data_IF_542902476530
#
_entry.id   IF_542902476530
#
_cell.length_a   1.000
_cell.length_b   1.000
_cell.length_c   1.000
_cell.angle_alpha   90.00
_cell.angle_beta   90.00
_cell.angle_gamma   90.00
#
_symmetry.space_group_name_H-M   'P 1'
#
loop_
_entity.id
_entity.type
_entity.pdbx_description
1 polymer ?
#
# COMPACT_ATOMS: atom_id res chain seq x y z
N UNK A 1 -12.20 3.80 8.42
CA UNK A 1 -13.37 2.75 9.24
C UNK A 1 -13.65 1.68 8.14
N UNK A 2 -13.87 1.31 6.61
CA UNK A 2 -14.22 0.48 6.46
C UNK A 2 -12.77 -0.58 6.56
N UNK A 3 -11.49 0.22 6.41
CA UNK A 3 -9.90 -0.82 6.11
C UNK A 3 -9.85 -1.45 7.46
N UNK A 4 -10.29 -0.72 8.70
CA UNK A 4 -10.15 -1.48 9.99
C UNK A 4 -10.93 -2.36 10.60
N UNK A 5 -11.97 -2.40 9.67
CA UNK A 5 -13.38 -3.44 10.26
C UNK A 5 -13.71 -3.16 11.35
N UNK A 6 -13.20 -1.80 11.74
CA UNK A 6 -13.80 -1.29 13.41
C UNK A 6 -12.95 -2.09 13.95
N UNK A 7 -11.86 -2.26 14.34
CA UNK A 7 -10.75 -3.21 15.16
C UNK A 7 -9.81 -1.96 15.19
N UNK A 8 -9.40 -1.57 14.20
CA UNK A 8 -8.03 -0.66 13.99
C UNK A 8 -6.81 -1.35 13.51
N UNK A 9 -5.64 -1.90 14.26
CA UNK A 9 -4.77 -2.89 13.70
C UNK A 9 -5.16 -4.10 13.50
N UNK A 10 -5.53 -4.39 14.31
CA UNK A 10 -6.29 -6.35 14.29
C UNK A 10 -6.95 -6.40 12.98
N UNK A 11 -8.00 -5.56 12.63
CA UNK A 11 -8.69 -4.96 11.51
C UNK A 11 -7.67 -5.28 10.36
N UNK A 12 -7.09 -4.52 10.17
CA UNK A 12 -5.92 -4.63 9.07
C UNK A 12 -5.07 -5.72 9.11
N UNK A 13 -4.46 -6.22 9.98
CA UNK A 13 -3.73 -7.28 10.02
C UNK A 13 -4.23 -8.58 9.56
N UNK A 14 -5.86 -8.21 9.81
CA UNK A 14 -6.42 -9.82 9.47
C UNK A 14 -6.58 -9.51 7.75
N UNK A 15 -7.05 -8.13 7.17
CA UNK A 15 -6.67 -8.67 5.67
C UNK A 15 -5.28 -8.75 5.24
N UNK A 16 -4.40 -8.47 5.92
CA UNK A 16 -2.85 -8.63 5.50
C UNK A 16 -2.76 -10.09 5.17
N UNK A 17 -3.47 -10.84 6.16
CA UNK A 17 -3.45 -12.48 6.61
C UNK A 17 -4.72 -13.08 4.96
N UNK A 18 -5.55 -12.17 4.90
CA UNK A 18 -6.35 -12.78 3.76
C UNK A 18 -5.62 -12.25 2.61
N UNK A 19 -4.62 -11.25 2.12
CA UNK A 19 -4.23 -10.87 1.12
C UNK A 19 -2.84 -11.90 0.94
N UNK A 20 -2.39 -12.54 2.03
CA UNK A 20 -1.81 -13.74 1.60
C UNK A 20 -1.71 -14.50 1.67
N UNK A 21 -2.91 -15.02 2.11
CA UNK A 21 -3.76 -16.49 1.62
C UNK A 21 -4.33 -16.27 0.51
N UNK A 22 -4.76 -15.31 -0.57
CA UNK A 22 -4.62 -14.87 -1.71
C UNK A 22 -3.68 -15.59 -2.61
N UNK A 23 -2.75 -14.62 -2.34
CA UNK A 23 -1.39 -14.70 -3.20
C UNK A 23 -0.87 -16.20 -2.73
N UNK A 24 -0.74 -16.87 -1.88
CA UNK A 24 -0.57 -18.70 -1.97
C UNK A 24 -1.51 -19.22 -3.01
N UNK A 25 -2.96 -18.86 -2.54
CA UNK A 25 -3.72 -19.50 -3.48
C UNK A 25 -3.55 -19.18 -5.02
N UNK A 26 -3.27 -17.77 -5.45
CA UNK A 26 -2.81 -17.67 -6.81
C UNK A 26 -1.53 -18.42 -7.42
N UNK A 27 -0.15 -18.43 -6.56
CA UNK A 27 0.56 -19.04 -6.80
C UNK A 27 0.68 -20.30 -6.86
N UNK A 28 -0.32 -21.13 -6.03
CA UNK A 28 -0.79 -22.64 -6.04
C UNK A 28 -1.34 -22.97 -7.30
N UNK A 29 -2.23 -21.85 -7.96
CA UNK A 29 -3.08 -21.84 -8.93
C UNK A 29 -2.26 -22.08 -10.27
N UNK A 30 -0.95 -21.30 -10.34
CA UNK A 30 0.04 -20.63 -11.43
C UNK A 30 0.84 -22.47 -11.46
N UNK A 31 1.11 -22.80 -10.47
CA UNK A 31 1.94 -24.14 -9.95
C UNK A 31 1.14 -25.39 -11.03
N UNK A 32 -0.03 -25.06 -10.68
CA UNK A 32 -1.17 -26.01 -10.77
C UNK A 32 -1.54 -25.66 -12.42
N UNK A 33 -1.49 -25.01 -12.88
CA UNK A 33 -1.80 -24.56 -14.42
C UNK A 33 -1.14 -25.54 -15.40
N UNK A 34 0.26 -25.43 -15.31
CA UNK A 34 1.02 -26.08 -15.98
C UNK A 34 1.00 -27.67 -16.87
N UNK A 35 0.85 -28.65 -15.53
CA UNK A 35 0.71 -29.65 -15.80
C UNK A 35 -1.17 -29.97 -16.38
N UNK A 36 -1.84 -29.19 -16.04
CA UNK A 36 -3.23 -29.24 -16.42
C UNK A 36 -3.36 -29.12 -18.02
N UNK A 37 -2.52 -27.76 -18.27
CA UNK A 37 -2.68 -26.91 -19.16
C UNK A 37 -1.81 -27.80 -20.19
N UNK A 38 -0.70 -28.08 -19.79
CA UNK A 38 0.10 -28.65 -21.15
C UNK A 38 -0.21 -29.98 -22.11
N UNK A 39 -1.64 -30.23 -22.47
CA UNK A 39 -2.31 -31.65 -23.45
C UNK A 39 -3.05 -30.15 -24.36
N UNK A 40 -3.05 -28.85 -23.80
CA UNK A 40 -4.30 -28.00 -24.35
C UNK A 40 -3.46 -26.55 -24.93
N UNK A 41 -3.75 -26.13 -26.37
CA UNK A 41 -3.14 -24.88 -26.50
C UNK A 41 -3.46 -23.88 -25.49
N UNK A 42 -2.67 -22.74 -25.51
CA UNK A 42 -2.97 -21.96 -24.41
C UNK A 42 -4.53 -21.02 -25.17
N UNK A 43 -5.29 -20.82 -24.26
CA UNK A 43 -6.83 -19.82 -24.58
C UNK A 43 -7.79 -21.49 -24.99
N UNK A 44 -7.77 -22.50 -24.97
CA UNK A 44 -8.38 -23.10 -25.53
C UNK A 44 -9.92 -22.90 -24.57
N UNK A 45 -10.62 -22.76 -25.37
CA UNK A 45 -11.96 -22.70 -24.68
C UNK A 45 -13.43 -24.12 -24.51
N UNK A 46 -13.48 -25.22 -23.71
CA UNK A 46 -14.15 -26.18 -24.28
C UNK A 46 -15.42 -26.33 -24.10
N UNK A 47 -16.22 -25.40 -25.23
CA UNK A 47 -17.50 -24.68 -25.25
C UNK A 47 -18.44 -25.45 -25.28
N UNK A 48 -18.28 -26.69 -25.78
CA UNK A 48 -19.22 -27.91 -25.94
C UNK A 48 -19.58 -28.48 -25.01
N UNK A 49 -18.31 -28.76 -23.74
CA UNK A 49 -18.33 -29.57 -22.72
C UNK A 49 -19.73 -28.84 -21.59
N UNK A 50 -20.04 -29.62 -20.35
CA UNK A 50 -20.94 -29.74 -19.69
C UNK A 50 -19.98 -28.14 -18.90
N UNK A 51 -21.27 -27.50 -18.31
CA UNK A 51 -21.24 -26.48 -17.61
C UNK A 51 -19.91 -25.89 -16.73
N UNK A 52 -19.73 -27.15 -15.82
CA UNK A 52 -18.63 -27.48 -14.76
C UNK A 52 -16.78 -27.08 -15.81
N UNK A 53 -16.77 -27.91 -16.63
CA UNK A 53 -16.02 -27.57 -17.81
C UNK A 53 -15.56 -26.63 -18.05
N UNK A 54 -16.73 -25.97 -18.64
CA UNK A 54 -16.55 -24.50 -19.48
C UNK A 54 -16.28 -23.60 -18.52
N UNK A 55 -16.37 -23.57 -17.05
CA UNK A 55 -16.04 -22.53 -16.08
C UNK A 55 -15.06 -23.17 -15.42
N UNK A 56 -14.55 -24.25 -15.92
CA UNK A 56 -13.02 -24.51 -15.10
C UNK A 56 -11.92 -24.03 -16.53
N UNK A 57 -12.16 -23.92 -17.46
CA UNK A 57 -11.51 -23.19 -18.30
C UNK A 57 -11.87 -21.67 -18.31
N UNK A 58 -12.08 -21.02 -18.38
CA UNK A 58 -12.58 -20.15 -18.33
C UNK A 58 -11.92 -18.94 -16.95
N UNK A 59 -12.24 -19.97 -15.71
CA UNK A 59 -11.49 -19.77 -14.13
C UNK A 59 -10.00 -19.82 -14.81
N UNK A 60 -9.32 -20.56 -15.36
CA UNK A 60 -8.30 -21.40 -15.62
C UNK A 60 -7.55 -19.80 -16.20
N UNK A 61 -7.76 -19.27 -17.53
CA UNK A 61 -7.59 -18.48 -18.75
C UNK A 61 -7.79 -17.26 -17.73
N UNK A 62 -8.71 -17.18 -17.34
CA UNK A 62 -8.58 -15.61 -16.72
C UNK A 62 -7.87 -15.54 -15.61
N UNK A 63 -7.13 -16.34 -14.76
CA UNK A 63 -6.45 -16.65 -13.62
C UNK A 63 -5.21 -16.64 -14.68
N UNK A 64 -4.74 -16.85 -14.93
CA UNK A 64 -3.32 -17.08 -15.58
C UNK A 64 -3.08 -16.04 -16.53
N UNK A 65 -4.03 -14.95 -17.09
CA UNK A 65 -3.68 -13.61 -18.11
C UNK A 65 -4.03 -12.90 -16.52
N UNK A 66 -4.56 -12.74 -15.48
CA UNK A 66 -4.38 -11.92 -14.34
C UNK A 66 -3.36 -12.26 -13.15
N UNK A 67 -2.75 -13.32 -13.11
CA UNK A 67 -1.78 -13.92 -12.17
C UNK A 67 -1.32 -13.01 -12.06
N UNK A 68 -0.35 -11.85 -13.03
CA UNK A 68 0.92 -10.91 -12.40
C UNK A 68 0.29 -10.16 -11.95
N UNK A 69 -1.17 -9.90 -12.59
CA UNK A 69 -1.21 -8.64 -11.71
C UNK A 69 -1.89 -8.36 -10.34
N UNK A 70 -2.77 -10.14 -10.01
CA UNK A 70 -3.20 -10.28 -8.90
C UNK A 70 -2.17 -10.34 -7.99
N UNK A 71 -1.10 -10.97 -8.30
CA UNK A 71 0.14 -10.98 -7.41
C UNK A 71 0.62 -9.81 -6.94
N UNK A 72 0.63 -8.69 -7.96
CA UNK A 72 1.40 -6.92 -7.54
C UNK A 72 0.20 -6.56 -6.18
N UNK A 73 -1.05 -6.83 -7.19
CA UNK A 73 -2.06 -5.64 -6.29
C UNK A 73 -2.26 -7.10 -5.00
N UNK A 74 -2.23 -7.88 -4.71
CA UNK A 74 -2.48 -8.38 -3.44
C UNK A 74 -1.18 -8.41 -2.49
N UNK A 75 0.23 -8.13 -3.05
CA UNK A 75 1.51 -8.00 -2.53
C UNK A 75 1.40 -6.93 -1.92
N UNK A 76 1.29 -5.40 -2.59
CA UNK A 76 0.61 -3.91 -2.52
C UNK A 76 -0.09 -4.20 -1.34
N UNK A 77 -0.97 -4.40 -1.40
CA UNK A 77 -2.28 -4.81 -0.81
C UNK A 77 -2.31 -5.23 0.96
N UNK A 78 -1.28 -6.31 0.99
CA UNK A 78 -0.56 -7.15 2.38
C UNK A 78 0.54 -5.50 2.94
N UNK A 79 1.52 -5.08 2.40
CA UNK A 79 1.92 -4.10 2.83
C UNK A 79 1.31 -2.98 3.16
N UNK A 80 0.76 -2.51 2.36
CA UNK A 80 -0.65 -1.29 3.04
C UNK A 80 -1.42 -1.59 4.06
N UNK A 81 -1.51 -2.89 4.39
CA UNK A 81 -1.98 -3.26 6.25
C UNK A 81 -1.08 -2.93 6.71
N UNK A 82 0.23 -2.93 7.00
CA UNK A 82 1.28 -2.59 8.07
C UNK A 82 1.11 -1.29 7.96
N UNK A 83 0.75 0.03 6.84
CA UNK A 83 0.73 1.52 6.94
C UNK A 83 1.43 1.66 8.75
N UNK A 84 0.28 1.53 9.33
CA UNK A 84 0.47 1.63 10.84
C UNK A 84 1.32 1.57 11.36
N UNK A 85 1.45 0.29 11.80
CA UNK A 85 3.03 -0.04 12.52
C UNK A 85 4.33 0.05 11.65
N UNK A 86 4.45 0.47 10.25
CA UNK A 86 5.53 0.97 9.56
C UNK A 86 5.89 2.43 9.85
N UNK A 87 4.87 3.28 10.07
CA UNK A 87 4.51 4.48 10.36
C UNK A 87 5.22 4.68 11.61
N UNK A 88 4.88 3.94 12.73
CA UNK A 88 5.06 4.32 14.20
C UNK A 88 6.42 3.59 14.64
N UNK A 89 6.78 2.36 14.29
CA UNK A 89 8.21 2.21 13.29
C UNK A 89 9.13 3.53 13.37
N UNK A 90 8.70 3.93 11.83
CA UNK A 90 9.83 4.76 11.53
C UNK A 90 9.99 6.17 12.33
N UNK A 91 8.74 6.54 12.65
CA UNK A 91 8.55 7.78 13.98
C UNK A 91 9.23 7.16 14.78
N UNK A 92 9.31 6.32 15.83
CA UNK A 92 9.97 5.88 16.88
C UNK A 92 11.56 5.81 16.45
N UNK A 93 12.06 5.16 15.33
CA UNK A 93 13.63 5.40 15.13
C UNK A 93 13.40 6.57 14.61
N UNK A 94 13.45 7.21 14.12
CA UNK A 94 13.69 8.56 12.88
C UNK A 94 13.70 9.51 14.01
N UNK A 95 12.28 9.80 15.30
CA UNK A 95 12.67 11.34 16.07
C UNK A 95 13.21 10.72 17.52
N UNK A 96 13.85 8.85 17.15
CA UNK A 96 14.28 8.51 18.48
C UNK A 96 16.33 8.96 18.73
N UNK A 97 16.44 9.03 17.48
CA UNK A 97 17.84 9.94 16.97
C UNK A 97 17.82 11.72 17.33
N UNK A 98 16.59 11.80 17.28
CA UNK A 98 16.42 13.47 17.41
C UNK A 98 16.04 14.06 18.38
N UNK A 99 15.48 13.02 19.35
CA UNK A 99 14.41 13.62 20.86
C UNK A 99 15.38 12.93 21.84
N UNK A 100 17.03 12.37 21.71
CA UNK A 100 17.53 11.91 22.65
C UNK A 100 18.06 13.29 23.58
N UNK A 101 17.70 14.44 23.34
CA UNK A 101 18.09 15.67 23.74
C UNK A 101 16.84 16.40 24.34
N UNK A 102 15.82 16.52 23.87
CA UNK A 102 14.83 17.15 24.43
C UNK A 102 13.16 16.47 25.61
N UNK A 103 13.09 16.58 26.53
CA UNK A 103 12.15 16.23 27.66
C UNK A 103 11.10 16.96 27.63
N UNK A 104 10.74 18.27 27.97
CA UNK A 104 10.20 18.92 27.70
C UNK A 104 9.46 19.87 26.20
N UNK A 105 8.31 19.65 26.56
CA UNK A 105 7.08 20.02 25.10
C UNK A 105 7.31 21.66 25.17
N UNK A 106 7.56 22.30 23.87
CA UNK A 106 7.51 23.44 23.95
C UNK A 106 5.63 24.18 24.30
N UNK A 107 5.51 25.19 25.31
CA UNK A 107 4.46 25.96 25.49
C UNK A 107 3.83 26.29 23.79
N UNK A 108 2.89 26.14 23.50
CA UNK A 108 2.23 27.18 22.61
C UNK A 108 2.83 28.84 23.02
N UNK A 109 2.65 29.50 23.69
CA UNK A 109 3.38 30.78 23.38
C UNK A 109 4.74 30.81 23.34
N UNK A 110 5.60 30.22 23.44
CA UNK A 110 7.14 29.96 22.98
C UNK A 110 7.30 29.02 21.95
N UNK A 111 6.60 29.12 20.88
CA UNK A 111 7.05 28.74 19.59
C UNK A 111 7.49 29.57 19.10
N UNK A 112 8.74 29.37 17.93
CA UNK A 112 9.22 29.73 16.94
C UNK A 112 8.35 30.12 15.82
N UNK A 113 8.26 31.43 14.77
CA UNK A 113 7.36 31.73 14.01
C UNK A 113 7.20 29.97 13.07
N UNK A 114 6.01 29.32 12.45
CA UNK A 114 5.94 28.77 11.46
C UNK A 114 6.24 29.25 10.35
N UNK A 115 6.51 30.26 9.85
CA UNK A 115 6.97 30.93 8.69
C UNK A 115 8.18 30.74 8.50
N UNK A 116 9.36 30.86 9.72
CA UNK A 116 10.72 30.60 9.59
C UNK A 116 10.65 29.35 9.75
N UNK A 117 9.89 28.30 10.52
CA UNK A 117 10.22 26.94 10.01
C UNK A 117 10.24 26.48 8.78
N UNK A 118 8.75 26.81 7.92
CA UNK A 118 9.11 26.60 6.62
C UNK A 118 10.10 27.39 5.96
N UNK A 119 10.19 28.19 6.18
CA UNK A 119 11.46 28.51 5.47
C UNK A 119 12.79 28.00 5.12
N UNK A 120 13.59 28.11 6.58
CA UNK A 120 14.46 27.24 7.02
C UNK A 120 14.42 25.71 6.69
N UNK A 121 13.24 25.00 6.68
CA UNK A 121 12.69 23.47 5.71
C UNK A 121 13.42 23.53 4.26
N UNK A 122 12.44 24.44 3.73
CA UNK A 122 12.71 24.80 2.36
C UNK A 122 14.32 24.96 1.57
N UNK A 123 14.57 25.49 2.62
CA UNK A 123 16.11 26.02 2.22
C UNK A 123 17.22 24.61 2.40
N UNK A 124 16.81 23.64 3.43
CA UNK A 124 17.38 22.49 3.81
C UNK A 124 17.11 21.46 2.80
N UNK A 125 16.03 21.66 1.82
CA UNK A 125 15.66 20.69 0.69
C UNK A 125 15.24 21.35 -0.14
N UNK A 126 16.29 22.01 -0.62
CA UNK A 126 16.39 22.56 -2.17
C UNK A 126 15.95 21.38 -2.89
N UNK A 127 14.80 21.94 -4.14
CA UNK A 127 14.11 21.06 -5.64
C UNK A 127 13.00 20.08 -4.76
N UNK A 128 12.52 20.17 -3.57
CA UNK A 128 11.50 19.66 -3.30
C UNK A 128 9.64 20.71 -3.17
N UNK A 129 8.69 19.90 -3.53
CA UNK A 129 7.86 20.67 -3.07
C UNK A 129 7.20 20.17 -1.60
N UNK A 130 6.65 21.51 -0.73
CA UNK A 130 5.82 21.56 0.37
C UNK A 130 4.74 21.02 0.15
N UNK A 131 4.34 19.54 1.20
CA UNK A 131 3.21 18.92 1.10
C UNK A 131 2.22 19.53 2.20
N UNK A 132 2.76 19.19 3.31
CA UNK A 132 1.83 19.90 4.84
C UNK A 132 3.06 20.10 5.88
N UNK A 133 2.30 20.79 7.07
CA UNK A 133 2.96 21.25 7.83
C UNK A 133 2.20 20.25 9.26
N UNK A 134 2.85 19.36 10.40
CA UNK A 134 2.48 18.96 11.14
C UNK A 134 3.07 19.72 12.60
N UNK A 135 2.38 19.76 12.84
CA UNK A 135 2.15 20.70 14.75
C UNK A 135 2.82 19.57 15.65
N UNK A 136 3.48 19.77 16.48
CA UNK A 136 3.76 19.10 17.77
C UNK A 136 2.88 18.29 18.50
N UNK A 137 2.84 17.31 18.99
CA UNK A 137 1.87 16.52 19.11
C UNK A 137 0.91 15.83 18.59
N UNK A 138 1.19 15.84 16.97
CA UNK A 138 -0.17 15.25 16.14
C UNK A 138 1.14 13.84 15.67
N UNK A 139 0.25 13.13 15.38
CA UNK A 139 0.77 11.90 14.37
C UNK A 139 1.55 11.65 14.20
N UNK A 140 1.82 12.78 13.23
CA UNK A 140 2.54 13.30 11.88
C UNK A 140 4.16 13.92 12.91
N UNK A 141 4.47 14.10 14.14
CA UNK A 141 5.48 15.11 14.74
C UNK A 141 5.64 14.56 15.95
N UNK A 142 6.90 14.76 16.70
CA UNK A 142 6.64 15.20 18.23
C UNK A 142 6.32 15.78 18.81
N UNK A 143 6.47 16.17 20.67
CA UNK A 143 5.41 17.63 21.44
C UNK A 143 6.61 18.61 21.16
N UNK A 144 7.71 18.30 20.27
CA UNK A 144 8.78 19.69 20.34
C UNK A 144 8.75 19.99 18.65
N UNK A 145 8.43 19.38 18.12
CA UNK A 145 8.97 19.82 16.69
C UNK A 145 7.78 20.23 15.55
N UNK A 146 8.23 21.15 14.65
CA UNK A 146 7.40 21.15 13.30
C UNK A 146 7.77 20.55 12.60
N UNK A 147 7.01 19.57 11.98
CA UNK A 147 7.30 18.44 11.15
C UNK A 147 6.47 18.91 9.61
N UNK A 148 7.75 19.35 8.80
CA UNK A 148 7.73 19.98 7.82
C UNK A 148 7.68 18.90 6.54
N UNK A 149 6.83 18.32 5.98
CA UNK A 149 6.74 17.16 5.07
C UNK A 149 6.74 17.78 3.14
N UNK A 150 7.95 17.23 3.26
CA UNK A 150 8.20 17.57 0.98
C UNK A 150 7.80 16.18 0.69
N UNK A 151 7.71 16.53 -0.55
CA UNK A 151 7.77 15.20 -1.93
C UNK A 151 8.89 16.28 -2.97
N UNK A 152 9.45 14.59 -3.56
CA UNK A 152 9.88 15.38 -4.90
C UNK A 152 9.20 15.56 -6.17
N UNK A 153 9.94 16.16 -7.21
CA UNK A 153 8.80 16.86 -7.95
C UNK A 153 8.49 16.07 -9.49
N UNK A 154 9.03 14.82 -9.55
CA UNK A 154 8.43 13.63 -10.35
C UNK A 154 7.43 12.83 -9.98
N UNK A 155 6.54 12.80 -11.09
CA UNK A 155 5.34 11.51 -10.77
C UNK A 155 5.81 10.50 -9.93
N UNK A 156 6.93 9.69 -9.73
CA UNK A 156 7.39 8.95 -8.52
C UNK A 156 7.64 9.08 -7.63
N UNK A 157 8.64 10.81 -7.39
CA UNK A 157 9.48 11.32 -6.58
C UNK A 157 7.73 11.60 -6.02
N UNK A 158 6.77 12.17 -6.14
CA UNK A 158 5.64 12.82 -5.16
C UNK A 158 5.13 12.14 -4.49
N UNK A 159 5.14 10.29 -4.20
CA UNK A 159 4.66 9.96 -3.39
C UNK A 159 5.55 9.43 -2.24
N UNK A 160 7.13 9.94 -2.28
CA UNK A 160 7.86 9.97 -1.22
C UNK A 160 8.03 11.17 -0.76
N UNK A 161 7.76 10.89 0.75
CA UNK A 161 8.09 12.38 1.38
C UNK A 161 8.48 12.43 2.60
N UNK A 162 9.66 13.25 2.69
CA UNK A 162 10.34 13.38 3.82
C UNK A 162 10.11 14.53 4.44
N UNK A 163 10.22 14.14 6.12
CA UNK A 163 9.73 15.63 6.75
C UNK A 163 11.36 15.80 6.63
N UNK A 164 11.10 17.30 7.60
CA UNK A 164 12.29 18.37 7.83
C UNK A 164 11.71 18.46 9.06
N UNK A 165 11.92 18.13 10.55
CA UNK A 165 11.79 18.47 11.68
C UNK A 165 12.70 19.88 11.92
N UNK A 166 11.77 21.14 12.78
CA UNK A 166 12.38 22.17 12.91
C UNK A 166 11.51 22.14 14.65
N UNK A 167 12.80 22.61 15.55
CA UNK A 167 12.25 22.57 17.04
C UNK A 167 11.83 23.44 17.00
N UNK A 168 10.51 23.96 17.45
CA UNK A 168 9.24 24.76 17.63
C UNK A 168 9.32 25.54 18.97
N UNK A 169 10.66 25.81 19.34
CA UNK A 169 10.76 26.43 20.49
C UNK A 169 11.62 28.17 19.61
N UNK A 170 13.07 26.89 19.45
CA UNK A 170 13.90 27.59 18.46
C UNK A 170 14.01 28.06 17.30
N UNK A 171 13.00 27.46 16.61
CA UNK A 171 13.16 27.86 15.51
C UNK A 171 14.20 27.07 14.13
N UNK A 172 15.31 26.24 14.88
CA UNK A 172 16.37 25.73 14.44
C UNK A 172 16.33 24.64 13.71
N UNK A 173 16.61 23.82 12.45
CA UNK A 173 16.68 22.68 11.99
C UNK A 173 17.58 21.77 12.84
N UNK A 174 16.31 20.57 13.36
CA UNK A 174 16.60 19.87 14.13
C UNK A 174 17.29 18.79 13.47
N UNK A 175 16.48 18.41 12.39
CA UNK A 175 17.02 17.20 11.43
C UNK A 175 16.36 17.29 10.12
N UNK A 176 16.90 16.63 9.32
CA UNK A 176 16.23 16.14 7.93
C UNK A 176 15.86 14.06 8.31
N UNK A 177 14.81 13.87 8.07
CA UNK A 177 15.12 12.49 8.60
C UNK A 177 14.99 11.72 7.23
N UNK A 178 15.77 11.12 6.41
CA UNK A 178 15.51 10.23 5.52
C UNK A 178 14.00 9.38 5.57
N UNK A 179 13.50 9.18 3.98
CA UNK A 179 12.77 8.29 4.25
C UNK A 179 13.73 6.73 4.13
N UNK A 180 13.19 5.47 4.99
CA UNK A 180 14.07 4.56 4.88
C UNK A 180 13.46 3.41 3.75
N UNK A 181 13.85 2.81 3.27
CA UNK A 181 13.58 1.65 2.05
C UNK A 181 12.02 0.92 2.43
N UNK A 182 11.37 0.26 3.82
CA UNK A 182 10.62 0.16 4.51
C UNK A 182 9.55 1.44 3.98
N UNK A 183 9.57 2.40 4.57
CA UNK A 183 8.72 3.40 4.23
C UNK A 183 8.65 3.45 2.83
N UNK A 184 9.59 3.76 1.91
CA UNK A 184 9.43 3.95 0.84
C UNK A 184 8.82 2.88 -0.11
N UNK A 185 8.90 1.44 0.25
CA UNK A 185 7.89 0.14 -0.36
C UNK A 185 6.75 0.39 -0.13
N UNK A 186 6.23 0.95 1.60
CA UNK A 186 4.62 1.40 1.49
C UNK A 186 4.16 2.26 0.85
N UNK A 187 4.67 3.62 0.45
CA UNK A 187 4.59 4.85 -0.43
C UNK A 187 4.52 4.20 -2.03
N UNK A 188 5.04 3.33 -2.42
CA UNK A 188 5.49 2.40 -3.64
C UNK A 188 4.35 1.59 -3.61
N UNK A 189 3.66 1.00 -2.83
CA UNK A 189 2.93 0.02 -2.75
C UNK A 189 1.38 0.27 -3.19
N UNK A 190 0.67 2.17 -2.20
CA UNK A 190 -0.09 2.21 -2.38
C UNK A 190 -0.52 2.69 -4.11
N UNK A 191 0.27 3.40 -4.89
CA UNK A 191 -0.43 3.58 -6.18
C UNK A 191 -0.33 2.55 -6.63
N UNK A 192 0.54 1.42 -6.83
CA UNK A 192 0.36 0.40 -7.53
C UNK A 192 -0.58 -0.33 -7.05
N UNK A 193 -1.52 -0.65 -5.97
CA UNK A 193 -2.33 -1.22 -5.55
C UNK A 193 -3.86 -0.44 -6.46
N UNK A 194 -3.85 0.83 -6.29
CA UNK A 194 -4.56 1.36 -6.29
C UNK A 194 -4.89 2.13 -8.07
N UNK A 195 -3.88 1.91 -8.52
CA UNK A 195 -3.83 2.56 -9.85
C UNK A 195 -3.93 3.78 -10.49
N UNK A 196 -3.69 4.72 -8.99
CA UNK A 196 -3.71 5.77 -9.21
C UNK A 196 -2.45 7.30 -10.31
N UNK A 197 -1.38 5.90 -10.81
CA UNK A 197 -0.10 6.84 -11.09
C UNK A 197 -0.25 7.24 -12.87
N UNK A 198 -1.35 6.36 -13.25
CA UNK A 198 -1.78 6.17 -14.72
C UNK A 198 -2.35 7.27 -15.41
N UNK A 199 -3.28 7.92 -14.82
CA UNK A 199 -4.67 8.76 -14.85
C UNK A 199 -5.78 8.09 -15.08
N UNK A 200 -7.02 8.53 -16.09
CA UNK A 200 -8.19 7.94 -15.92
C UNK A 200 -7.56 6.51 -16.55
N UNK A 201 -7.14 6.28 -17.92
CA UNK A 201 -7.14 5.05 -18.58
C UNK A 201 -6.85 3.84 -18.18
N UNK A 202 -5.92 4.39 -17.07
CA UNK A 202 -5.06 3.23 -16.02
C UNK A 202 -6.18 2.70 -15.23
N UNK A 203 -7.53 3.58 -14.88
CA UNK A 203 -8.41 3.00 -13.76
C UNK A 203 -9.18 2.63 -14.84
N UNK A 204 -9.43 3.01 -15.54
CA UNK A 204 -10.48 1.73 -16.34
C UNK A 204 -10.07 0.68 -16.53
N UNK A 205 -8.66 0.55 -16.73
CA UNK A 205 -8.34 -0.79 -17.00
C UNK A 205 -7.79 -1.49 -15.90
N UNK A 206 -7.32 -0.75 -14.51
CA UNK A 206 -7.91 -1.76 -13.03
C UNK A 206 -9.31 -2.28 -12.77
N UNK A 207 -10.53 -1.14 -13.09
CA UNK A 207 -11.57 -1.52 -12.87
C UNK A 207 -12.25 -3.01 -13.35
N UNK A 208 -11.51 -3.22 -14.83
CA UNK A 208 -11.96 -4.36 -16.02
C UNK A 208 -10.98 -5.39 -14.81
N UNK A 209 -9.90 -5.34 -14.65
CA UNK A 209 -9.06 -6.41 -14.23
C UNK A 209 -9.93 -6.63 -12.61
N UNK A 210 -10.47 -5.43 -12.05
CA UNK A 210 -11.29 -5.98 -10.76
C UNK A 210 -12.49 -6.93 -10.69
N UNK A 211 -12.95 -6.52 -11.85
CA UNK A 211 -14.11 -7.24 -12.28
C UNK A 211 -13.65 -8.74 -13.26
N UNK A 212 -12.81 -8.83 -13.40
CA UNK A 212 -12.42 -10.63 -14.23
C UNK A 212 -11.80 -11.08 -12.42
N UNK A 213 -11.19 -10.39 -11.62
CA UNK A 213 -11.26 -11.03 -10.55
C UNK A 213 -12.48 -11.45 -9.69
N UNK A 214 -13.46 -10.70 -9.55
CA UNK A 214 -14.74 -10.82 -8.85
C UNK A 214 -15.12 -11.99 -9.64
N UNK A 215 -15.39 -12.23 -10.77
CA UNK A 215 -15.59 -13.56 -12.14
C UNK A 215 -14.93 -15.14 -11.87
N UNK A 216 -13.58 -14.85 -11.44
CA UNK A 216 -12.91 -15.61 -11.14
C UNK A 216 -12.62 -16.24 -9.60
N UNK A 217 -13.27 -15.17 -8.12
CA UNK A 217 -13.23 -15.48 -7.48
C UNK A 217 -14.90 -16.58 -7.17
N UNK A 218 -15.52 -16.18 -7.94
CA UNK A 218 -17.43 -16.47 -8.23
C UNK A 218 -17.18 -17.97 -8.99
N UNK A 219 -16.21 -18.21 -9.84
CA UNK A 219 -16.14 -19.24 -10.75
C UNK A 219 -15.31 -19.95 -9.57
N UNK A 220 -14.49 -20.00 -8.95
CA UNK A 220 -13.70 -20.71 -8.58
C UNK A 220 -14.61 -21.20 -7.14
N UNK A 221 -15.50 -20.18 -6.51
CA UNK A 221 -16.59 -20.62 -5.75
C UNK A 221 -17.73 -22.27 -5.99
N UNK A 222 -18.04 -21.95 -7.48
CA UNK A 222 -18.93 -23.05 -8.46
C UNK A 222 -18.01 -23.73 -8.04
N UNK A 223 -17.07 -24.17 -8.91
CA UNK A 223 -16.45 -25.31 -9.35
C UNK A 223 -16.45 -25.81 -7.48
N UNK A 224 -15.52 -25.50 -6.77
CA UNK A 224 -16.01 -26.00 -4.86
C UNK A 224 -17.29 -26.70 -4.86
N UNK A 225 -18.44 -25.95 -4.87
CA UNK A 225 -19.95 -26.35 -4.36
C UNK A 225 -20.21 -27.60 -5.54
N UNK A 226 -19.64 -27.32 -7.04
CA UNK A 226 -19.76 -28.47 -7.64
C UNK A 226 -19.21 -29.90 -7.77
N UNK A 227 -18.04 -29.49 -6.65
CA UNK A 227 -17.52 -30.94 -6.23
C UNK A 227 -17.39 -31.65 -5.64
N UNK A 228 -18.36 -30.70 -4.45
CA UNK A 228 -19.18 -31.39 -3.42
C UNK A 228 -20.19 -32.19 -3.61
N UNK A 229 -21.24 -31.54 -4.25
CA UNK A 229 -22.25 -32.45 -5.12
C UNK A 229 -22.00 -33.88 -5.09
N UNK A 230 -20.73 -33.97 -5.75
CA UNK A 230 -20.43 -35.43 -5.83
C UNK A 230 -19.48 -37.01 -5.16
N UNK A 231 -19.15 -36.10 -3.99
CA UNK A 231 -19.09 -36.76 -2.88
C UNK A 231 -19.49 -37.23 -1.41
N UNK A 232 -20.90 -36.33 -1.46
CA UNK A 232 -22.18 -36.71 -0.58
C UNK A 232 -23.26 -37.85 -2.06
#
# INVERSE_FOLDING_TARGET
LHTEMFLGLPGMLFLGAMGLLLIVATVSGVVLYAPFMRRLPFGTLRIEKAARTRWLDWHNLLGVVTAAWVLVVGGTGVVNTLATPILEFWKNDALKTLTTAYDTPAPTGQRASLDRAVEKAKAALPGMTLQFVAFPGTDYSTDHHYAVFFHGETSLTRHLTTPALIDARTGELAAVAPTPWYVKALSLSQPLHFGDYGGMGLKLVWGVLDLITIVILGSGLYLWLARSRRRS
#
